data_IF_135467998240
#
_entry.id   IF_135467998240
#
_cell.length_a   1.000
_cell.length_b   1.000
_cell.length_c   1.000
_cell.angle_alpha   90.00
_cell.angle_beta   90.00
_cell.angle_gamma   90.00
#
_symmetry.space_group_name_H-M   'P 1'
#
loop_
_entity.id
_entity.type
_entity.pdbx_description
1 polymer ?
#
# COMPACT_ATOMS: atom_id res chain seq x y z
N UNK A 1 -0.56 14.71 36.31
CA UNK A 1 -1.73 15.03 35.82
C UNK A 1 -1.38 15.90 34.62
N UNK A 2 -0.86 15.21 33.52
CA UNK A 2 -0.63 15.64 32.26
C UNK A 2 -0.98 15.70 30.86
N UNK A 3 -2.04 16.55 30.54
CA UNK A 3 -3.46 16.68 29.79
C UNK A 3 -3.26 16.57 28.48
N UNK A 4 -3.53 15.52 28.00
CA UNK A 4 -3.73 14.96 26.46
C UNK A 4 -4.21 15.56 25.62
N UNK A 5 -3.34 16.31 24.43
CA UNK A 5 -3.91 17.11 23.61
C UNK A 5 -5.74 16.84 23.15
N UNK A 6 -6.80 17.36 23.06
CA UNK A 6 -7.50 17.75 23.05
C UNK A 6 -7.81 17.78 21.12
N UNK A 7 -8.29 16.50 20.64
CA UNK A 7 -7.86 16.43 18.95
C UNK A 7 -8.38 15.08 18.37
N UNK A 8 -7.45 14.29 19.03
CA UNK A 8 -7.62 13.06 18.37
C UNK A 8 -7.92 11.91 19.00
N UNK A 9 -9.08 11.13 18.43
CA UNK A 9 -9.88 10.16 18.92
C UNK A 9 -9.06 8.74 19.28
N UNK A 10 -9.22 7.97 20.57
CA UNK A 10 -8.58 7.09 20.41
C UNK A 10 -8.51 6.18 19.72
N UNK A 11 -7.03 5.12 19.39
CA UNK A 11 -7.10 4.20 18.35
C UNK A 11 -8.18 3.12 18.40
N UNK A 12 -8.95 2.65 19.52
CA UNK A 12 -9.99 1.84 19.26
C UNK A 12 -11.08 2.57 18.83
N UNK A 13 -11.42 3.90 18.56
CA UNK A 13 -12.30 4.58 18.20
C UNK A 13 -12.19 4.44 16.42
N UNK A 14 -11.06 4.24 16.05
CA UNK A 14 -10.51 4.64 14.53
C UNK A 14 -10.55 3.23 13.79
N UNK A 15 -10.17 2.08 14.79
CA UNK A 15 -10.49 0.65 14.42
C UNK A 15 -11.95 0.68 14.66
N UNK A 16 -12.77 0.82 15.03
CA UNK A 16 -14.02 0.92 15.19
C UNK A 16 -14.68 -0.83 15.32
N UNK A 17 -13.88 -1.43 15.99
CA UNK A 17 -13.98 -2.54 17.00
C UNK A 17 -13.45 -3.05 18.09
N UNK A 18 -13.88 -3.52 18.80
CA UNK A 18 -13.49 -4.21 20.44
C UNK A 18 -12.86 -4.88 20.26
N UNK A 19 -11.48 -4.62 20.34
CA UNK A 19 -10.24 -5.60 20.79
C UNK A 19 -9.72 -5.56 22.02
N UNK A 20 -9.49 -6.87 22.86
CA UNK A 20 -8.98 -6.69 23.71
C UNK A 20 -7.76 -6.09 24.21
N UNK A 21 -7.81 -5.28 25.30
CA UNK A 21 -6.52 -4.49 25.09
C UNK A 21 -5.37 -5.51 25.99
N UNK A 22 -5.10 -6.44 26.29
CA UNK A 22 -3.99 -7.08 26.11
C UNK A 22 -2.97 -7.54 24.79
N UNK A 23 -4.34 -8.02 24.10
CA UNK A 23 -4.16 -8.50 22.29
C UNK A 23 -3.86 -6.98 21.76
N UNK A 24 -4.34 -5.85 21.97
CA UNK A 24 -4.09 -4.67 21.40
C UNK A 24 -2.50 -3.96 21.75
N UNK A 25 -2.35 -4.14 22.85
CA UNK A 25 -0.82 -3.74 23.45
C UNK A 25 -0.15 -4.67 22.98
N UNK A 26 -0.27 -6.09 22.70
CA UNK A 26 0.83 -6.89 21.98
C UNK A 26 1.44 -6.62 20.32
N UNK A 27 -0.24 -6.66 19.79
CA UNK A 27 -0.10 -5.96 18.62
C UNK A 27 0.79 -4.37 18.41
N UNK A 28 0.75 -3.88 19.21
CA UNK A 28 1.62 -2.44 19.29
C UNK A 28 2.88 -2.31 19.67
N UNK A 29 3.28 -3.65 20.02
CA UNK A 29 4.22 -3.91 20.90
C UNK A 29 5.72 -4.70 19.67
N UNK A 30 6.17 -3.80 19.14
CA UNK A 30 7.78 -4.01 18.44
C UNK A 30 9.10 -4.44 19.20
N UNK A 31 9.36 -5.66 18.21
CA UNK A 31 10.73 -6.43 18.80
C UNK A 31 11.53 -5.63 19.46
N UNK A 32 11.55 -4.52 19.16
CA UNK A 32 13.00 -3.38 19.63
C UNK A 32 12.11 -3.18 20.88
N UNK A 33 11.02 -2.54 21.30
CA UNK A 33 10.57 -2.38 22.39
C UNK A 33 10.59 -3.61 23.33
N UNK A 34 10.49 -4.74 23.31
CA UNK A 34 10.42 -5.63 23.31
C UNK A 34 11.46 -6.12 24.35
N UNK A 35 12.67 -6.32 23.19
CA UNK A 35 14.16 -6.97 23.23
C UNK A 35 14.91 -5.93 24.77
N UNK A 36 14.23 -4.61 24.69
CA UNK A 36 14.27 -3.42 25.57
C UNK A 36 14.01 -4.06 27.22
N UNK A 37 12.65 -4.04 27.14
CA UNK A 37 11.87 -4.55 28.48
C UNK A 37 12.24 -6.20 28.99
N UNK A 38 13.00 -6.42 28.50
CA UNK A 38 13.65 -7.80 29.27
C UNK A 38 13.14 -9.58 28.31
N UNK A 39 12.73 -8.82 27.18
CA UNK A 39 12.11 -10.08 26.04
C UNK A 39 10.82 -10.42 26.21
N UNK A 40 9.72 -9.04 26.87
CA UNK A 40 8.30 -9.27 26.03
C UNK A 40 7.94 -9.88 25.41
N UNK A 41 6.52 -10.46 25.10
CA UNK A 41 5.94 -10.79 23.85
C UNK A 41 6.28 -9.55 22.58
N UNK A 42 5.78 -9.79 21.41
CA UNK A 42 6.23 -8.90 20.60
C UNK A 42 5.32 -9.13 19.23
N UNK A 43 4.56 -8.41 18.32
CA UNK A 43 3.58 -8.33 17.34
C UNK A 43 4.01 -9.35 16.29
N UNK A 44 5.19 -9.51 15.79
CA UNK A 44 5.63 -10.75 15.09
C UNK A 44 4.37 -11.71 14.36
N UNK A 45 4.06 -12.15 15.61
CA UNK A 45 3.00 -13.99 15.49
C UNK A 45 1.90 -13.35 15.24
N UNK A 46 1.32 -12.24 15.57
CA UNK A 46 0.01 -11.60 15.17
C UNK A 46 0.39 -10.46 13.97
N UNK A 47 1.84 -10.82 13.47
CA UNK A 47 1.71 -10.00 11.70
C UNK A 47 1.32 -11.20 11.02
N UNK A 48 1.97 -12.37 11.34
CA UNK A 48 2.31 -13.69 10.60
C UNK A 48 0.57 -14.02 10.62
N UNK A 49 -0.64 -14.41 11.66
CA UNK A 49 -2.00 -14.67 11.43
C UNK A 49 -2.40 -13.37 10.63
N UNK A 50 -2.11 -11.95 10.98
CA UNK A 50 -2.79 -10.75 10.63
C UNK A 50 -2.61 -10.42 8.05
N UNK A 51 -1.38 -10.89 8.31
CA UNK A 51 -1.13 -11.12 6.86
C UNK A 51 -1.91 -11.66 5.87
N UNK A 52 -2.55 -13.55 6.79
CA UNK A 52 -2.75 -14.76 6.08
C UNK A 52 -4.74 -13.79 6.22
N UNK A 53 -4.62 -12.58 7.36
CA UNK A 53 -6.37 -12.27 7.27
C UNK A 53 -6.95 -11.24 6.10
N UNK A 54 -5.67 -10.76 6.48
CA UNK A 54 -5.57 -9.61 5.35
C UNK A 54 -5.64 -9.83 3.61
N UNK A 55 -4.85 -10.31 3.69
CA UNK A 55 -4.89 -11.12 2.18
C UNK A 55 -6.00 -12.33 1.87
N UNK A 56 -6.32 -12.68 2.47
CA UNK A 56 -7.68 -13.73 2.18
C UNK A 56 -9.09 -12.80 2.28
N UNK A 57 -9.17 -12.02 2.71
CA UNK A 57 -10.50 -10.44 2.83
C UNK A 57 -10.24 -9.94 1.27
N UNK A 58 -9.20 -9.12 1.15
CA UNK A 58 -8.92 -8.25 0.13
C UNK A 58 -8.77 -9.72 -1.43
N UNK A 59 -8.74 -11.02 -1.22
CA UNK A 59 -8.46 -11.50 -2.76
C UNK A 59 -10.67 -12.03 -2.58
N UNK A 60 -10.87 -12.30 -1.27
CA UNK A 60 -12.59 -12.87 -1.36
C UNK A 60 -13.41 -11.88 -2.32
N UNK A 61 -12.92 -10.21 -1.75
CA UNK A 61 -13.51 -8.82 -2.22
C UNK A 61 -13.56 -9.00 -3.57
N UNK A 62 -12.13 -8.67 -4.29
CA UNK A 62 -11.60 -8.91 -5.20
C UNK A 62 -12.42 -9.68 -6.14
N UNK A 63 -12.19 -10.87 -5.90
CA UNK A 63 -12.96 -12.21 -6.60
C UNK A 63 -14.22 -11.77 -6.93
N UNK A 64 -15.06 -11.34 -6.04
CA UNK A 64 -16.50 -11.43 -5.75
C UNK A 64 -17.18 -10.15 -6.08
N UNK A 65 -16.12 -8.89 -6.86
CA UNK A 65 -16.54 -7.58 -6.93
C UNK A 65 -16.44 -7.43 -8.47
N UNK A 66 -15.10 -8.22 -8.70
CA UNK A 66 -14.70 -7.90 -10.27
C UNK A 66 -14.53 -9.35 -10.81
N UNK A 67 -16.00 -9.77 -11.04
CA UNK A 67 -15.95 -11.38 -12.29
C UNK A 67 -15.30 -11.09 -13.74
N UNK A 68 -14.97 -10.19 -13.93
CA UNK A 68 -14.94 -10.12 -15.41
C UNK A 68 -12.95 -9.35 -15.31
N UNK A 69 -12.41 -9.46 -14.35
CA UNK A 69 -11.11 -9.75 -14.49
C UNK A 69 -10.55 -11.09 -14.32
N UNK A 70 -9.24 -11.65 -14.92
CA UNK A 70 -8.33 -12.87 -14.80
C UNK A 70 -7.36 -12.95 -13.63
N UNK A 71 -7.36 -13.63 -13.65
CA UNK A 71 -6.56 -14.27 -12.15
C UNK A 71 -4.88 -13.22 -11.88
N UNK A 72 -4.44 -13.00 -12.80
CA UNK A 72 -3.15 -11.72 -13.27
C UNK A 72 -3.30 -10.75 -12.70
N UNK A 73 -4.64 -10.16 -13.35
CA UNK A 73 -4.98 -8.90 -13.06
C UNK A 73 -5.89 -8.53 -11.73
N UNK A 74 -6.32 -9.87 -10.86
CA UNK A 74 -6.69 -10.26 -9.65
C UNK A 74 -5.76 -9.71 -8.62
N UNK A 75 -4.87 -10.61 -8.88
CA UNK A 75 -3.46 -10.58 -8.36
C UNK A 75 -2.58 -9.36 -8.72
N UNK A 76 -2.54 -8.42 -9.55
CA UNK A 76 -1.80 -7.09 -9.27
C UNK A 76 -2.47 -6.28 -8.74
N UNK A 77 -3.88 -6.76 -8.70
CA UNK A 77 -4.76 -5.47 -7.53
C UNK A 77 -4.62 -5.58 -6.02
N UNK A 78 -4.48 -7.36 -5.52
CA UNK A 78 -4.46 -7.51 -4.59
C UNK A 78 -3.01 -7.08 -3.88
N UNK A 79 -2.04 -7.48 -4.74
CA UNK A 79 -0.65 -6.57 -4.32
C UNK A 79 -0.75 -5.10 -4.34
N UNK A 80 -1.44 -4.65 -4.85
CA UNK A 80 -1.20 -3.22 -5.10
C UNK A 80 -1.89 -2.78 -3.36
N UNK A 81 -3.04 -3.59 -2.93
CA UNK A 81 -3.54 -3.06 -1.45
C UNK A 81 -2.90 -3.84 -0.21
N UNK A 82 -2.46 -4.95 -0.55
CA UNK A 82 -1.50 -5.60 0.83
C UNK A 82 -0.14 -5.95 0.88
N UNK A 83 0.20 -4.39 0.25
CA UNK A 83 1.83 -4.29 -0.15
C UNK A 83 1.88 -3.53 1.32
N UNK A 84 3.36 -3.58 1.53
CA UNK A 84 3.83 -2.58 2.72
C UNK A 84 3.98 -1.19 2.37
N UNK A 85 3.37 -0.13 1.36
CA UNK A 85 3.40 0.92 1.41
C UNK A 85 2.31 1.04 1.51
N UNK A 86 1.33 0.27 0.94
CA UNK A 86 -0.28 0.73 0.86
C UNK A 86 -0.60 0.61 2.25
N UNK A 87 -0.20 -0.31 3.18
CA UNK A 87 -0.31 -0.37 4.39
C UNK A 87 0.20 0.27 5.29
N UNK A 88 1.09 0.93 5.18
CA UNK A 88 1.76 2.43 5.87
C UNK A 88 0.85 3.17 5.47
N UNK A 89 0.60 4.02 4.37
CA UNK A 89 -0.58 4.69 4.22
C UNK A 89 -1.68 4.43 4.90
N UNK A 90 -2.37 3.16 4.56
CA UNK A 90 -3.40 3.12 6.09
C UNK A 90 -3.38 3.36 7.28
N UNK A 91 -1.74 2.83 8.11
CA UNK A 91 -1.72 2.87 9.16
C UNK A 91 -1.57 4.58 9.54
N UNK A 92 -1.08 5.41 8.54
CA UNK A 92 -0.32 6.47 8.86
C UNK A 92 -2.08 7.58 8.74
N UNK A 93 -3.27 7.02 7.85
CA UNK A 93 -4.33 7.56 7.89
C UNK A 93 -4.90 7.52 9.13
N UNK A 94 -5.05 6.64 10.16
CA UNK A 94 -4.99 6.14 11.26
C UNK A 94 -4.32 6.57 12.27
N UNK A 95 -3.30 7.03 12.28
CA UNK A 95 -2.23 7.81 12.66
C UNK A 95 -1.73 6.36 13.78
N UNK A 96 -1.40 5.09 13.09
CA UNK A 96 -1.05 4.26 14.16
C UNK A 96 0.51 4.13 14.76
N UNK A 97 0.99 5.27 13.78
CA UNK A 97 2.38 5.16 14.64
C UNK A 97 3.14 6.21 15.90
N UNK A 98 1.51 7.10 16.24
CA UNK A 98 2.17 7.30 17.74
C UNK A 98 1.55 6.46 18.93
N UNK A 99 1.20 5.10 18.60
CA UNK A 99 0.34 4.16 19.57
C UNK A 99 1.57 3.04 19.66
N UNK A 100 2.52 3.39 18.82
CA UNK A 100 3.18 1.89 18.49
C UNK A 100 4.14 2.30 19.85
N UNK A 101 5.00 0.70 20.65
CA UNK A 101 5.80 0.80 21.36
C UNK A 101 7.08 0.49 21.00
N UNK A 102 8.18 1.14 20.58
CA UNK A 102 9.27 1.01 20.40
C UNK A 102 10.65 1.01 21.45
N UNK A 103 11.76 0.34 21.29
CA UNK A 103 12.98 0.77 21.78
C UNK A 103 13.27 2.03 21.69
N UNK A 104 14.28 2.75 22.30
CA UNK A 104 14.53 4.10 22.26
C UNK A 104 15.52 3.93 20.79
N UNK A 105 16.51 3.19 20.70
CA UNK A 105 16.80 3.08 19.15
C UNK A 105 16.17 3.07 17.99
N UNK A 106 15.24 2.42 18.04
CA UNK A 106 14.33 2.67 17.02
C UNK A 106 13.41 3.99 16.80
N UNK A 107 13.03 4.32 18.24
CA UNK A 107 12.99 5.89 18.16
C UNK A 107 13.65 6.85 17.49
N UNK A 108 14.51 7.01 17.57
CA UNK A 108 15.50 7.85 17.21
C UNK A 108 15.52 7.80 16.11
N UNK A 109 15.76 6.69 14.94
CA UNK A 109 16.09 6.50 13.70
C UNK A 109 14.22 6.49 13.05
N UNK A 110 13.25 7.41 13.80
CA UNK A 110 12.34 7.99 13.19
C UNK A 110 10.99 6.78 12.79
N UNK A 111 11.42 5.32 13.45
CA UNK A 111 10.65 4.20 13.56
C UNK A 111 8.92 4.30 13.67
N UNK A 112 8.62 5.55 13.91
CA UNK A 112 7.45 5.62 14.20
C UNK A 112 6.73 5.85 12.36
N UNK A 113 7.61 6.30 11.75
CA UNK A 113 6.79 6.61 10.53
C UNK A 113 7.74 5.64 9.28
N UNK A 114 8.29 4.59 9.45
CA UNK A 114 9.35 3.55 8.43
C UNK A 114 7.39 2.76 8.17
N UNK A 115 8.00 2.36 7.27
CA UNK A 115 7.21 1.71 6.14
C UNK A 115 6.54 0.39 6.32
N UNK A 116 7.79 -0.09 7.16
CA UNK A 116 7.85 -1.51 7.40
C UNK A 116 7.39 -1.71 8.56
N UNK A 117 7.54 -1.04 9.57
CA UNK A 117 7.07 -1.09 10.92
C UNK A 117 5.77 -1.13 11.06
N UNK A 118 5.28 0.07 10.08
CA UNK A 118 3.79 0.18 10.12
C UNK A 118 2.66 -0.25 9.38
N UNK A 119 3.39 -1.02 8.61
CA UNK A 119 2.92 -1.91 7.57
C UNK A 119 2.87 -3.59 8.84
N UNK A 120 3.56 -3.78 9.50
CA UNK A 120 3.80 -4.80 10.00
C UNK A 120 2.95 -4.99 10.89
N UNK A 121 2.98 -3.73 11.78
CA UNK A 121 1.83 -3.60 12.97
C UNK A 121 0.45 -3.32 12.49
N UNK A 122 0.20 -3.25 11.37
CA UNK A 122 -1.38 -2.75 10.98
C UNK A 122 -1.81 -4.61 10.38
N UNK A 123 -1.01 -5.20 10.18
CA UNK A 123 -0.90 -6.71 10.16
C UNK A 123 -1.51 -7.70 11.45
N UNK A 124 -0.53 -6.97 12.50
CA UNK A 124 -0.66 -7.40 13.40
C UNK A 124 -2.26 -7.10 14.66
N UNK A 125 -2.39 -6.00 13.80
CA UNK A 125 -4.30 -5.29 14.90
C UNK A 125 -4.98 -6.00 14.24
N UNK A 126 -4.96 -6.24 12.70
CA UNK A 126 -6.03 -7.18 11.73
C UNK A 126 -5.67 -8.77 12.75
N UNK A 127 -4.58 -9.10 13.18
CA UNK A 127 -4.67 -10.62 13.82
C UNK A 127 -5.28 -9.83 15.29
N UNK A 128 -4.57 -9.27 15.95
CA UNK A 128 -5.72 -9.08 17.08
C UNK A 128 -6.80 -8.86 17.00
N UNK A 129 -7.18 -8.39 15.63
CA UNK A 129 -8.84 -8.14 16.03
C UNK A 129 -9.09 -9.27 15.43
N UNK A 130 -8.86 -9.84 14.82
CA UNK A 130 -9.60 -11.45 14.68
C UNK A 130 -9.25 -12.72 15.33
N UNK A 131 -8.88 -12.52 16.50
CA UNK A 131 -8.32 -13.59 17.56
C UNK A 131 -9.30 -12.94 18.95
N UNK A 132 -9.73 -11.33 18.88
CA UNK A 132 -10.70 -10.60 19.72
C UNK A 132 -12.04 -11.08 19.57
N UNK A 133 -12.48 -10.39 18.02
CA UNK A 133 -13.50 -10.32 17.65
C UNK A 133 -14.10 -11.31 16.47
N UNK A 134 -13.05 -12.14 16.06
CA UNK A 134 -13.54 -13.29 15.41
C UNK A 134 -13.06 -12.79 13.94
N UNK A 135 -13.33 -13.86 12.98
CA UNK A 135 -13.26 -13.44 11.28
C UNK A 135 -14.27 -13.05 10.79
N UNK A 136 -15.17 -12.54 10.71
CA UNK A 136 -16.50 -11.55 10.25
C UNK A 136 -15.51 -10.02 10.75
N UNK A 137 -15.47 -9.90 12.03
CA UNK A 137 -14.93 -8.52 12.46
C UNK A 137 -13.73 -7.88 11.69
N UNK A 138 -13.27 -9.24 11.68
CA UNK A 138 -11.93 -8.55 11.39
C UNK A 138 -11.52 -8.89 9.50
N UNK A 139 -12.38 -9.48 8.83
CA UNK A 139 -12.38 -8.94 7.50
C UNK A 139 -13.33 -7.76 7.39
N UNK A 140 -14.11 -6.94 8.23
CA UNK A 140 -14.71 -6.03 7.83
C UNK A 140 -14.03 -4.42 8.47
N UNK A 141 -13.06 -4.87 9.18
CA UNK A 141 -11.91 -3.97 9.34
C UNK A 141 -11.11 -3.83 8.70
N UNK A 142 -10.54 -4.69 7.66
CA UNK A 142 -9.94 -4.62 6.59
C UNK A 142 -10.36 -4.10 5.64
N UNK A 143 -11.66 -4.34 5.05
CA UNK A 143 -12.33 -3.71 4.15
C UNK A 143 -12.48 -2.84 3.90
N UNK A 144 -12.83 -1.81 5.62
CA UNK A 144 -12.94 -0.68 5.58
C UNK A 144 -11.63 0.24 5.57
N UNK A 145 -10.71 -0.63 6.13
CA UNK A 145 -9.12 0.28 6.39
C UNK A 145 -8.52 0.56 4.70
N UNK A 146 -8.64 -0.48 3.86
CA UNK A 146 -8.50 -0.65 2.28
C UNK A 146 -9.20 -0.29 1.49
N UNK A 147 -10.12 0.01 2.08
CA UNK A 147 -11.29 0.60 1.13
C UNK A 147 -10.92 2.05 0.47
N UNK A 148 -10.33 3.46 0.53
CA UNK A 148 -9.73 4.26 -0.10
C UNK A 148 -8.93 3.82 -0.67
N UNK A 149 -8.16 2.64 -0.77
CA UNK A 149 -7.03 2.04 -1.62
C UNK A 149 -8.03 1.45 -2.73
N UNK A 150 -9.02 0.92 -2.35
CA UNK A 150 -9.66 0.03 -3.44
C UNK A 150 -10.74 0.99 -4.50
N UNK A 151 -10.93 2.53 -4.07
CA UNK A 151 -11.73 3.36 -4.39
C UNK A 151 -10.53 4.38 -5.30
N UNK A 152 -9.52 3.54 -5.63
CA UNK A 152 -8.14 4.53 -6.18
C UNK A 152 -7.80 4.12 -7.95
N UNK A 153 -8.13 4.76 -8.84
CA UNK A 153 -8.21 4.04 -10.04
C UNK A 153 -6.56 4.03 -10.26
N UNK A 154 -5.79 5.04 -9.60
CA UNK A 154 -4.23 5.18 -10.01
C UNK A 154 -3.96 4.40 -9.02
N UNK A 155 -4.34 3.07 -8.25
CA UNK A 155 -3.81 2.16 -8.03
C UNK A 155 -3.75 0.85 -8.69
N UNK A 156 -4.58 0.77 -9.34
CA UNK A 156 -4.54 -0.64 -10.03
C UNK A 156 -3.91 -0.26 -11.77
N UNK A 157 -3.97 -1.86 -12.47
CA UNK A 157 -3.64 -2.08 -13.54
C UNK A 157 -2.18 -0.97 -14.73
N UNK A 158 -3.00 -0.64 -15.20
CA UNK A 158 -1.72 0.43 -16.01
C UNK A 158 -0.98 1.57 -15.54
N UNK A 159 -1.64 1.86 -14.57
CA UNK A 159 -1.27 3.04 -13.26
C UNK A 159 -0.05 2.17 -12.36
N UNK A 160 -0.10 0.84 -12.35
CA UNK A 160 1.23 -0.13 -11.19
C UNK A 160 2.25 -0.89 -12.25
N UNK A 161 1.41 -1.30 -13.31
CA UNK A 161 3.09 -1.26 -14.57
C UNK A 161 2.56 -0.98 -15.93
N UNK A 162 2.65 0.35 -16.14
CA UNK A 162 2.00 1.31 -17.23
C UNK A 162 3.18 0.54 -18.39
N UNK A 163 4.20 0.36 -18.11
CA UNK A 163 4.80 -0.51 -19.64
C UNK A 163 4.41 -1.38 -19.98
N UNK A 164 3.99 -2.75 -19.21
CA UNK A 164 3.53 -3.76 -19.43
C UNK A 164 2.43 -3.87 -20.23
N UNK A 165 1.31 -2.81 -19.31
CA UNK A 165 -0.06 -3.04 -19.74
C UNK A 165 0.15 -2.17 -21.21
N UNK A 166 1.03 -0.86 -21.66
CA UNK A 166 0.78 -0.36 -22.80
C UNK A 166 1.32 -1.44 -23.76
N UNK A 167 2.48 -2.11 -23.44
CA UNK A 167 2.81 -3.04 -24.74
C UNK A 167 1.72 -4.42 -24.69
N UNK A 168 0.64 -4.48 -23.74
CA UNK A 168 -0.33 -5.33 -24.11
C UNK A 168 -1.06 -4.88 -24.77
N UNK A 169 -1.75 -3.58 -24.67
CA UNK A 169 -2.63 -2.73 -25.34
C UNK A 169 -2.53 -2.72 -26.95
N UNK A 170 -1.13 -2.49 -26.94
CA UNK A 170 -0.50 -1.92 -28.02
C UNK A 170 -0.83 -3.17 -29.27
N UNK A 171 -0.69 -4.26 -28.91
CA UNK A 171 -0.42 -5.50 -29.68
C UNK A 171 -2.24 -6.29 -29.63
N UNK A 172 -3.04 -5.65 -28.31
CA UNK A 172 -4.60 -5.57 -28.20
C UNK A 172 -4.98 -5.17 -29.86
N UNK A 173 -4.35 -3.90 -29.91
CA UNK A 173 -5.20 -2.80 -31.32
C UNK A 173 -4.52 -3.17 -31.93
N UNK A 174 -3.38 -3.62 -32.35
CA UNK A 174 -2.37 -3.89 -33.31
C UNK A 174 -1.59 -2.37 -33.80
N UNK A 175 -1.25 -2.52 -33.08
CA UNK A 175 -0.44 -0.87 -33.13
C UNK A 175 0.77 -1.40 -32.68
N UNK A 176 1.91 -0.52 -33.03
CA UNK A 176 3.50 -1.00 -33.20
C UNK A 176 3.67 -0.66 -31.64
N UNK A 177 4.62 -1.80 -31.25
CA UNK A 177 5.21 -2.02 -29.76
C UNK A 177 5.93 -0.78 -29.15
N UNK A 178 5.35 0.16 -28.01
CA UNK A 178 6.33 1.11 -26.94
C UNK A 178 7.21 1.48 -27.36
N UNK A 179 7.74 2.61 -27.98
CA UNK A 179 9.23 3.33 -28.67
C UNK A 179 9.47 4.44 -27.23
N UNK A 180 10.82 4.15 -26.41
CA UNK A 180 10.85 4.82 -25.47
C UNK A 180 12.12 6.15 -25.84
N UNK A 181 12.25 7.10 -25.73
CA UNK A 181 13.18 7.98 -25.58
C UNK A 181 12.96 8.95 -23.98
N UNK A 182 14.63 9.34 -23.58
CA UNK A 182 14.71 9.60 -22.45
C UNK A 182 16.14 10.44 -22.44
N UNK A 183 15.19 11.97 -22.15
CA UNK A 183 16.05 13.45 -21.82
C UNK A 183 16.26 13.57 -20.47
N UNK A 184 17.85 14.16 -20.34
CA UNK A 184 17.83 14.63 -18.79
C UNK A 184 18.07 16.00 -18.65
N UNK A 185 18.22 16.52 -17.45
CA UNK A 185 18.11 18.18 -17.33
C UNK A 185 18.59 18.14 -15.95
N UNK A 186 19.22 19.17 -15.57
CA UNK A 186 19.31 19.86 -14.60
C UNK A 186 20.35 19.38 -13.82
N UNK A 187 21.09 20.06 -12.32
CA UNK A 187 22.05 19.66 -11.54
C UNK A 187 22.00 18.13 -11.04
N UNK A 188 23.26 17.23 -10.75
CA UNK A 188 23.38 16.02 -10.45
C UNK A 188 22.31 15.86 -9.23
N UNK A 189 22.19 16.25 -8.19
CA UNK A 189 21.38 16.51 -7.13
C UNK A 189 19.84 16.82 -7.63
N UNK A 190 19.52 17.36 -8.88
CA UNK A 190 17.76 17.89 -8.89
C UNK A 190 17.97 17.57 -10.41
N UNK A 191 18.36 16.37 -11.06
CA UNK A 191 18.69 15.88 -12.36
C UNK A 191 16.80 15.73 -12.29
N UNK A 192 16.23 16.09 -13.50
CA UNK A 192 15.06 15.59 -13.66
C UNK A 192 15.03 15.04 -15.31
N UNK A 193 14.20 13.82 -15.26
CA UNK A 193 14.36 13.25 -16.60
C UNK A 193 13.06 13.74 -17.39
N UNK A 194 12.97 13.45 -18.60
CA UNK A 194 11.71 13.42 -19.09
C UNK A 194 11.52 12.52 -20.45
N UNK A 195 11.07 11.37 -20.68
CA UNK A 195 10.64 10.53 -21.29
C UNK A 195 9.72 10.51 -22.26
N UNK A 196 9.40 10.49 -23.57
CA UNK A 196 8.34 10.73 -24.50
C UNK A 196 7.85 8.90 -25.17
N UNK A 197 7.45 8.39 -25.38
CA UNK A 197 6.60 7.69 -25.45
C UNK A 197 5.50 7.52 -27.07
N UNK A 198 6.16 6.52 -27.75
CA UNK A 198 5.56 6.65 -28.87
C UNK A 198 4.81 5.15 -29.15
N UNK A 199 3.52 4.85 -29.72
CA UNK A 199 3.05 3.59 -30.08
C UNK A 199 2.03 4.46 -31.39
N UNK A 200 2.19 3.56 -32.01
CA UNK A 200 1.91 4.24 -33.67
C UNK A 200 1.69 5.50 -34.02
N UNK A 201 0.94 6.28 -33.72
CA UNK A 201 0.52 7.58 -34.01
C UNK A 201 0.42 8.34 -32.98
N UNK A 202 0.39 7.32 -31.86
CA UNK A 202 0.40 8.40 -30.13
C UNK A 202 1.94 8.52 -29.93
N UNK A 203 1.63 10.05 -29.62
CA UNK A 203 3.23 10.20 -28.95
C UNK A 203 2.78 11.03 -27.63
N UNK A 204 3.23 10.40 -26.35
CA UNK A 204 2.82 11.23 -25.26
C UNK A 204 4.36 11.34 -24.41
N UNK A 205 4.50 12.01 -23.86
CA UNK A 205 5.49 12.87 -22.60
C UNK A 205 5.58 12.71 -21.43
N UNK A 206 6.36 11.80 -20.19
CA UNK A 206 6.39 11.90 -19.04
C UNK A 206 7.52 12.26 -18.19
N UNK A 207 7.37 12.77 -17.19
CA UNK A 207 8.32 13.50 -16.52
C UNK A 207 8.49 12.43 -15.32
N UNK A 208 10.45 12.47 -14.27
CA UNK A 208 10.36 11.87 -13.07
C UNK A 208 11.80 12.06 -12.47
N UNK A 209 12.22 12.24 -11.42
CA UNK A 209 13.26 12.12 -10.60
C UNK A 209 14.37 10.96 -10.91
N UNK A 210 13.55 10.22 -11.73
CA UNK A 210 14.56 9.28 -12.62
C UNK A 210 14.24 8.67 -13.75
N UNK A 211 14.79 7.73 -14.81
CA UNK A 211 14.68 7.62 -16.39
C UNK A 211 13.48 6.23 -16.25
N UNK A 212 13.40 6.02 -15.08
CA UNK A 212 11.64 4.35 -14.64
C UNK A 212 10.91 5.50 -14.75
N UNK A 213 11.34 6.54 -13.44
CA UNK A 213 9.54 7.19 -13.25
C UNK A 213 9.13 7.86 -14.18
N UNK A 214 10.09 8.61 -15.17
CA UNK A 214 9.51 9.30 -16.23
C UNK A 214 9.04 8.30 -17.43
N UNK A 215 9.39 7.19 -17.71
CA UNK A 215 8.96 6.33 -18.45
C UNK A 215 7.56 5.48 -18.05
N UNK A 216 7.49 5.46 -16.64
CA UNK A 216 6.02 5.10 -16.32
C UNK A 216 4.85 5.92 -16.76
N UNK A 217 5.50 7.67 -16.39
CA UNK A 217 4.63 8.13 -16.42
C UNK A 217 3.70 8.16 -17.65
N UNK A 218 5.48 8.37 -18.98
CA UNK A 218 4.79 8.41 -20.38
C UNK A 218 3.92 7.37 -20.69
N UNK A 219 4.21 6.10 -20.35
CA UNK A 219 3.34 5.22 -20.60
C UNK A 219 2.24 4.95 -20.09
N UNK A 220 1.91 5.28 -18.92
CA UNK A 220 0.48 6.00 -18.02
C UNK A 220 -0.57 6.72 -18.97
N UNK A 221 0.66 7.93 -19.35
CA UNK A 221 -0.41 9.08 -20.30
C UNK A 221 -0.61 8.09 -21.40
N UNK A 222 0.17 7.64 -22.27
CA UNK A 222 -0.34 7.07 -23.58
C UNK A 222 -1.49 5.60 -23.52
N UNK A 223 -1.35 4.93 -22.43
CA UNK A 223 -1.97 3.95 -22.19
C UNK A 223 -3.59 4.15 -22.07
N UNK A 224 -3.75 5.34 -21.27
CA UNK A 224 -5.02 5.83 -20.99
C UNK A 224 -5.85 6.69 -22.12
N UNK A 225 -4.60 7.13 -23.10
CA UNK A 225 -5.35 8.11 -24.42
C UNK A 225 -6.06 6.62 -25.24
N UNK A 226 -4.91 5.63 -25.44
CA UNK A 226 -5.08 4.49 -26.42
C UNK A 226 -6.16 3.96 -26.12
N UNK A 227 -6.58 3.10 -24.93
CA UNK A 227 -7.65 2.84 -24.03
C UNK A 227 -8.92 3.15 -23.96
N UNK A 228 -9.01 4.45 -24.32
CA UNK A 228 -10.11 5.75 -24.42
C UNK A 228 -10.47 5.70 -25.56
N UNK A 229 -10.06 5.42 -26.91
CA UNK A 229 -10.58 5.43 -28.02
C UNK A 229 -10.61 3.88 -28.48
N UNK A 230 -10.46 2.68 -27.89
CA UNK A 230 -10.58 1.48 -28.41
C UNK A 230 -11.79 0.91 -27.78
#
# INVERSE_FOLDING_TARGET
MTEVPRGTRPLPDKLRVDIDAELLELALTHRSYAYEHGGIPHNERLEFLGDSVLGQAVTVMLFTTHPELDEGELAKRRASVVSTVALAEVARGIGLGRHLLLGRGEEQTGGRDKDSILADTMEAVIGATYLSAGPEAATELVLRLTKPLLADPERYGAAMDPKTSLQELAARVGSTPPQYSVEASGPDHDRRFTATVVVGDVTMVGTGSSKKTAEMAAALSAWRLINERA
#
